data_IF_600364759671
#
_entry.id   IF_600364759671
#
_cell.length_a   1.000
_cell.length_b   1.000
_cell.length_c   1.000
_cell.angle_alpha   90.00
_cell.angle_beta   90.00
_cell.angle_gamma   90.00
#
_symmetry.space_group_name_H-M   'P 1'
#
loop_
_entity.id
_entity.type
_entity.pdbx_description
1 polymer ?
#
# COMPACT_ATOMS: atom_id res chain seq x y z
N UNK A 1 5.67 -19.90 4.23
CA UNK A 1 5.14 -18.78 5.08
C UNK A 1 4.72 -18.81 6.47
N UNK A 2 3.58 -18.96 7.14
CA UNK A 2 3.33 -19.32 8.10
C UNK A 2 3.67 -19.99 9.32
N UNK A 3 3.78 -21.11 8.57
CA UNK A 3 4.84 -22.34 9.49
C UNK A 3 6.25 -21.56 9.95
N UNK A 4 7.05 -20.95 8.97
CA UNK A 4 8.66 -20.80 9.22
C UNK A 4 8.98 -19.67 10.56
N UNK A 5 7.45 -18.52 10.43
CA UNK A 5 7.35 -17.34 11.54
C UNK A 5 6.44 -17.51 12.59
N UNK A 6 5.58 -18.72 12.51
CA UNK A 6 4.76 -18.76 14.47
C UNK A 6 6.31 -18.94 15.35
N UNK A 7 7.22 -19.35 15.09
CA UNK A 7 8.18 -20.15 16.05
C UNK A 7 9.13 -19.20 16.44
N UNK A 8 8.89 -17.55 15.78
CA UNK A 8 9.75 -16.35 16.18
C UNK A 8 9.22 -15.63 17.12
N UNK A 9 7.90 -15.33 17.41
CA UNK A 9 7.09 -14.48 18.14
C UNK A 9 7.55 -12.68 18.08
N UNK A 10 7.76 -12.18 16.56
CA UNK A 10 7.68 -11.10 16.15
C UNK A 10 6.34 -10.58 16.04
N UNK A 11 5.83 -9.52 17.17
CA UNK A 11 4.35 -8.92 17.36
C UNK A 11 3.99 -8.36 15.93
N UNK A 12 5.52 -7.62 15.39
CA UNK A 12 5.25 -6.54 14.42
C UNK A 12 4.82 -7.59 12.77
N UNK A 13 5.49 -8.83 12.87
CA UNK A 13 4.80 -9.28 11.92
C UNK A 13 3.55 -10.03 12.08
N UNK A 14 3.47 -9.52 13.64
CA UNK A 14 1.24 -10.59 13.49
C UNK A 14 0.84 -9.68 12.78
N UNK A 15 1.23 -8.30 12.66
CA UNK A 15 0.51 -7.31 11.95
C UNK A 15 0.84 -7.21 11.06
N UNK A 16 1.76 -7.84 10.13
CA UNK A 16 1.97 -7.28 9.00
C UNK A 16 0.59 -8.39 8.01
N UNK A 17 1.29 -9.97 8.81
CA UNK A 17 -0.03 -10.71 8.59
C UNK A 17 -1.15 -10.69 8.32
N UNK A 18 -1.43 -9.93 9.93
CA UNK A 18 -3.08 -9.43 10.08
C UNK A 18 -3.95 -8.73 9.24
N UNK A 19 -3.13 -7.88 8.22
CA UNK A 19 -3.20 -7.17 7.31
C UNK A 19 -3.66 -7.97 6.26
N UNK A 20 -2.96 -8.25 5.76
CA UNK A 20 -2.97 -8.91 4.66
C UNK A 20 -4.06 -10.15 4.62
N UNK A 21 -4.07 -10.73 5.73
CA UNK A 21 -5.44 -11.66 5.99
C UNK A 21 -6.29 -11.20 5.64
N UNK A 22 -6.70 -10.20 6.30
CA UNK A 22 -8.07 -9.20 6.29
C UNK A 22 -8.42 -8.85 4.99
N UNK A 23 -7.40 -8.03 4.14
CA UNK A 23 -7.71 -7.90 2.91
C UNK A 23 -7.82 -9.17 1.73
N UNK A 24 -7.12 -10.36 1.93
CA UNK A 24 -7.15 -11.81 1.21
C UNK A 24 -8.63 -12.09 1.49
N UNK A 25 -8.86 -12.29 2.74
CA UNK A 25 -10.59 -12.58 3.23
C UNK A 25 -11.44 -11.35 2.60
N UNK A 26 -11.16 -10.13 2.48
CA UNK A 26 -12.01 -9.25 1.95
C UNK A 26 -12.58 -9.22 0.56
N UNK A 27 -11.32 -9.39 -0.18
CA UNK A 27 -11.24 -9.71 -1.50
C UNK A 27 -11.56 -11.25 -1.81
N UNK A 28 -11.35 -12.51 -1.22
CA UNK A 28 -12.05 -13.42 -1.28
C UNK A 28 -13.59 -13.93 -1.14
N UNK A 29 -14.06 -13.18 -0.39
CA UNK A 29 -15.69 -13.02 0.18
C UNK A 29 -16.16 -12.48 -0.85
N UNK A 30 -15.60 -11.08 -1.49
CA UNK A 30 -16.70 -10.09 -2.87
C UNK A 30 -16.01 -10.29 -3.95
N UNK A 31 -14.85 -11.28 -4.11
CA UNK A 31 -14.74 -11.50 -5.87
C UNK A 31 -15.78 -11.34 -6.57
N UNK A 32 -16.70 -12.01 -6.57
CA UNK A 32 -17.68 -12.61 -7.46
C UNK A 32 -19.06 -11.32 -7.68
N UNK A 33 -18.51 -10.58 -6.79
CA UNK A 33 -19.27 -8.96 -6.94
C UNK A 33 -18.71 -7.93 -7.32
N UNK A 34 -17.42 -7.85 -6.73
CA UNK A 34 -16.04 -6.85 -7.33
C UNK A 34 -15.69 -7.25 -8.61
N UNK A 35 -16.14 -8.36 -9.25
CA UNK A 35 -15.06 -8.55 -10.57
C UNK A 35 -14.46 -7.88 -11.19
N UNK A 36 -12.78 -7.87 -10.06
CA UNK A 36 -12.05 -7.15 -10.00
C UNK A 36 -11.18 -7.46 -11.61
N UNK A 37 -10.79 -6.70 -12.34
CA UNK A 37 -9.61 -7.09 -13.17
C UNK A 37 -8.23 -7.72 -13.01
N UNK A 38 -7.69 -8.13 -14.48
CA UNK A 38 -6.58 -8.88 -14.22
C UNK A 38 -5.59 -7.80 -13.74
N UNK A 39 -5.83 -7.01 -14.23
CA UNK A 39 -4.07 -5.72 -13.64
C UNK A 39 -4.69 -5.21 -12.25
N UNK A 40 -5.83 -5.12 -11.58
CA UNK A 40 -6.17 -5.31 -10.42
C UNK A 40 -6.03 -6.41 -9.43
N UNK A 41 -6.09 -7.69 -9.78
CA UNK A 41 -6.47 -9.16 -9.42
C UNK A 41 -4.26 -9.33 -9.06
N UNK A 42 -3.58 -9.06 -10.06
CA UNK A 42 -2.08 -8.66 -10.14
C UNK A 42 -1.46 -8.10 -9.16
N UNK A 43 -2.07 -6.82 -9.47
CA UNK A 43 -1.89 -5.66 -8.16
C UNK A 43 -2.08 -6.08 -7.12
N UNK A 44 -3.23 -6.65 -6.14
CA UNK A 44 -3.11 -7.42 -5.20
C UNK A 44 -2.05 -7.98 -4.85
N UNK A 45 -2.00 -9.01 -5.91
CA UNK A 45 -1.34 -10.03 -5.48
C UNK A 45 0.28 -9.88 -5.35
N UNK A 46 0.78 -8.81 -6.04
CA UNK A 46 2.41 -8.55 -5.65
C UNK A 46 2.07 -7.97 -4.94
N UNK A 47 1.56 -6.73 -4.22
CA UNK A 47 1.20 -6.58 -2.98
C UNK A 47 1.62 -7.11 -1.82
N UNK A 48 0.51 -8.21 -1.65
CA UNK A 48 0.36 -8.87 -0.51
C UNK A 48 1.30 -9.99 -0.60
N UNK A 49 2.23 -10.26 -1.44
CA UNK A 49 3.66 -10.83 -1.87
C UNK A 49 4.65 -9.92 -1.11
N UNK A 50 4.67 -8.27 -1.45
CA UNK A 50 6.17 -7.56 -1.25
C UNK A 50 5.88 -7.31 0.17
N UNK A 51 4.38 -6.96 0.87
CA UNK A 51 4.22 -7.00 1.96
C UNK A 51 4.68 -7.97 3.00
N UNK A 52 4.48 -9.33 2.96
CA UNK A 52 4.72 -10.35 3.40
C UNK A 52 6.16 -10.67 3.07
N UNK A 53 6.62 -10.43 2.39
CA UNK A 53 8.37 -10.80 1.94
C UNK A 53 9.37 -9.85 3.18
N UNK A 54 8.62 -8.11 2.81
CA UNK A 54 9.26 -6.82 3.35
C UNK A 54 8.87 -7.06 4.64
N UNK A 55 8.41 -7.53 5.61
CA UNK A 55 8.19 -7.68 6.59
C UNK A 55 9.07 -9.20 7.55
N UNK A 56 9.81 -10.10 6.38
CA UNK A 56 9.93 -11.35 7.05
C UNK A 56 11.44 -11.59 6.33
N UNK A 57 11.83 -10.96 5.42
CA UNK A 57 13.06 -10.88 4.69
C UNK A 57 14.04 -10.01 5.95
N UNK A 58 14.89 -10.98 6.48
CA UNK A 58 16.13 -10.26 7.44
C UNK A 58 17.51 -9.52 6.51
N UNK A 59 17.31 -8.22 6.46
CA UNK A 59 18.49 -7.27 5.77
C UNK A 59 19.16 -6.58 6.96
N UNK A 60 20.87 -7.71 7.26
CA UNK A 60 21.56 -6.91 8.21
C UNK A 60 20.90 -7.32 9.57
N UNK A 61 20.37 -6.36 10.54
CA UNK A 61 20.00 -6.34 12.20
C UNK A 61 18.87 -5.94 11.87
N UNK A 62 17.95 -5.58 10.29
CA UNK A 62 16.62 -5.08 10.44
C UNK A 62 15.96 -6.13 9.40
N UNK A 63 14.63 -5.95 9.59
CA UNK A 63 13.76 -6.46 8.19
C UNK A 63 13.53 -5.56 6.66
N UNK A 64 13.33 -6.54 5.60
CA UNK A 64 13.51 -5.57 4.25
C UNK A 64 12.71 -4.08 4.15
N UNK A 65 11.68 -4.22 5.13
CA UNK A 65 11.29 -2.28 5.49
C UNK A 65 12.23 -1.43 6.09
N UNK A 66 13.03 -2.07 6.60
CA UNK A 66 14.08 -0.71 7.24
C UNK A 66 15.04 -0.56 6.73
N UNK A 67 14.96 -1.27 5.25
CA UNK A 67 16.30 -1.35 4.46
C UNK A 67 16.42 -0.08 3.51
N UNK A 68 17.38 0.73 3.71
CA UNK A 68 17.83 2.12 3.63
C UNK A 68 18.18 2.10 1.98
N UNK A 69 17.52 2.03 1.00
CA UNK A 69 17.90 1.40 -0.18
C UNK A 69 18.83 2.60 -1.04
N UNK A 70 18.67 4.15 -0.87
CA UNK A 70 19.51 5.47 -1.18
C UNK A 70 19.24 6.82 -0.30
N UNK A 71 20.14 7.08 -0.14
CA UNK A 71 19.99 8.19 1.10
C UNK A 71 19.59 9.43 -0.28
N UNK A 72 18.41 10.06 -0.36
CA UNK A 72 18.51 10.79 -1.05
C UNK A 72 18.31 12.05 -0.13
N UNK A 73 17.68 12.16 1.29
CA UNK A 73 17.76 13.08 1.88
C UNK A 73 18.09 12.16 3.76
N UNK A 74 19.30 12.75 4.45
CA UNK A 74 19.29 12.02 5.56
C UNK A 74 18.90 13.66 6.30
N UNK A 75 17.85 13.43 7.59
CA UNK A 75 17.68 14.47 8.53
C UNK A 75 17.85 14.08 10.06
N UNK A 76 17.36 14.95 10.52
CA UNK A 76 17.41 14.92 12.14
C UNK A 76 16.24 14.43 12.65
N UNK A 77 16.36 13.54 14.20
CA UNK A 77 15.71 12.75 14.54
C UNK A 77 14.79 11.44 13.16
N UNK A 78 15.97 10.39 12.27
CA UNK A 78 15.88 9.25 12.19
C UNK A 78 15.17 9.49 10.68
N UNK A 79 15.15 10.58 10.03
CA UNK A 79 14.69 11.05 9.00
C UNK A 79 15.46 10.63 7.94
N UNK A 80 15.05 9.11 6.82
CA UNK A 80 15.89 8.78 5.69
C UNK A 80 14.83 9.09 4.62
N UNK A 81 14.43 8.94 3.67
CA UNK A 81 14.74 9.23 2.43
C UNK A 81 15.48 8.14 1.63
N UNK A 82 15.40 7.05 0.89
CA UNK A 82 14.50 6.51 0.91
C UNK A 82 14.69 5.00 1.65
N UNK A 83 13.94 5.02 2.03
CA UNK A 83 13.81 3.24 2.31
C UNK A 83 12.62 2.07 1.91
N UNK A 84 13.00 0.98 1.63
CA UNK A 84 11.82 0.06 1.04
C UNK A 84 10.60 0.25 1.71
N UNK A 85 10.05 0.60 2.72
CA UNK A 85 9.14 0.64 3.30
C UNK A 85 8.20 1.94 2.31
N UNK A 86 8.50 2.87 2.03
CA UNK A 86 8.37 4.04 1.00
C UNK A 86 7.86 3.36 -0.61
N UNK A 87 8.90 2.48 -1.03
CA UNK A 87 8.51 1.94 -1.96
C UNK A 87 7.08 0.84 -2.01
N UNK A 88 7.27 -0.07 -1.18
CA UNK A 88 6.06 -0.67 -0.52
C UNK A 88 4.72 0.33 -0.65
N UNK A 89 4.54 1.41 0.58
CA UNK A 89 3.58 2.13 -0.02
C UNK A 89 3.52 2.42 -1.42
N UNK A 90 4.11 3.70 -2.03
CA UNK A 90 3.97 3.85 -3.20
C UNK A 90 3.24 2.31 -3.98
N UNK A 91 4.11 1.50 -4.36
CA UNK A 91 3.15 0.75 -5.10
C UNK A 91 1.69 -0.06 -4.42
N UNK A 92 1.71 0.08 -3.18
CA UNK A 92 0.87 -0.59 -2.37
C UNK A 92 -0.70 0.55 -2.58
N UNK A 93 -0.42 1.55 -2.44
CA UNK A 93 -1.29 2.64 -2.70
C UNK A 93 -1.78 3.03 -4.15
N UNK A 94 -0.57 2.39 -4.58
CA UNK A 94 -1.02 2.87 -6.44
C UNK A 94 -2.15 1.32 -7.08
N UNK A 95 -1.80 -0.04 -6.12
CA UNK A 95 -2.90 -0.73 -6.32
C UNK A 95 -4.30 -0.63 -5.85
N UNK A 96 -4.25 0.58 -4.17
CA UNK A 96 -5.64 0.85 -4.11
C UNK A 96 -6.06 1.75 -4.69
N UNK A 97 -5.48 2.63 -5.70
CA UNK A 97 -6.28 3.42 -6.38
C UNK A 97 -6.80 2.63 -7.52
N UNK A 98 -6.09 1.63 -8.05
CA UNK A 98 -6.63 0.90 -9.33
C UNK A 98 -8.23 -0.27 -8.68
N UNK A 99 -8.54 -0.28 -7.58
CA UNK A 99 -9.03 -0.86 -6.97
C UNK A 99 -10.18 0.26 -6.75
N UNK A 100 -10.08 0.83 -6.08
CA UNK A 100 -11.16 2.20 -5.98
C UNK A 100 -11.29 2.76 -7.21
N UNK A 101 -10.89 2.71 -8.70
CA UNK A 101 -11.19 2.90 -9.76
C UNK A 101 -11.95 2.53 -10.44
N UNK A 102 -11.64 0.79 -10.50
CA UNK A 102 -12.48 -0.48 -10.67
C UNK A 102 -14.10 -0.54 -10.40
N UNK A 103 -13.80 -0.29 -9.01
CA UNK A 103 -15.13 -0.29 -8.16
C UNK A 103 -16.31 1.18 -8.55
N UNK A 104 -15.09 2.25 -8.50
CA UNK A 104 -16.26 3.38 -9.06
C UNK A 104 -16.59 3.39 -10.64
N UNK A 105 -15.72 2.65 -10.96
CA UNK A 105 -16.15 2.33 -12.69
C UNK A 105 -16.98 2.16 -12.91
N UNK A 106 -17.63 0.53 -12.50
CA UNK A 106 -18.79 0.22 -12.89
C UNK A 106 -19.83 0.68 -12.72
N UNK A 107 -20.16 1.32 -11.71
CA UNK A 107 -20.92 2.35 -11.44
C UNK A 107 -20.69 3.86 -12.22
N UNK A 108 -20.02 4.07 -12.21
CA UNK A 108 -19.85 5.35 -13.06
C UNK A 108 -20.77 6.25 -14.10
N UNK A 109 -21.60 7.15 -14.20
CA UNK A 109 -22.62 7.49 -15.29
C UNK A 109 -21.63 7.87 -16.22
N UNK A 110 -22.41 7.40 -17.37
CA UNK A 110 -21.56 7.55 -18.97
C UNK A 110 -21.35 9.64 -19.21
N UNK A 111 -22.08 10.06 -18.40
CA UNK A 111 -22.33 11.21 -18.27
C UNK A 111 -21.10 12.31 -17.52
N UNK A 112 -20.81 11.25 -16.23
CA UNK A 112 -19.67 11.31 -15.30
C UNK A 112 -18.90 12.18 -15.71
N UNK A 113 -17.96 12.94 -15.09
CA UNK A 113 -16.72 13.81 -15.59
C UNK A 113 -15.48 12.24 -15.28
N UNK A 114 -14.67 11.77 -15.96
CA UNK A 114 -13.49 11.03 -16.14
C UNK A 114 -12.56 11.96 -15.43
N UNK A 115 -12.39 13.55 -14.98
CA UNK A 115 -11.51 13.82 -14.35
C UNK A 115 -11.72 13.39 -12.86
N UNK A 116 -13.27 13.58 -12.29
CA UNK A 116 -13.42 13.35 -11.37
C UNK A 116 -13.53 12.00 -10.61
N UNK A 117 -13.47 11.33 -11.71
CA UNK A 117 -13.30 9.35 -11.35
C UNK A 117 -12.14 9.37 -11.12
N UNK A 118 -11.16 9.77 -11.74
CA UNK A 118 -9.39 9.97 -10.77
C UNK A 118 -9.30 10.50 -9.62
N UNK A 119 -9.80 11.59 -10.15
CA UNK A 119 -9.63 12.24 -8.08
C UNK A 119 -10.10 11.63 -7.74
N UNK A 120 -11.16 10.87 -7.56
CA UNK A 120 -12.12 9.99 -6.56
C UNK A 120 -11.33 9.32 -6.09
N UNK A 121 -10.38 8.47 -7.48
CA UNK A 121 -9.89 6.68 -6.93
C UNK A 121 -8.58 7.57 -6.17
N UNK A 122 -7.94 8.73 -6.39
CA UNK A 122 -6.65 9.46 -5.94
C UNK A 122 -7.11 9.30 -4.37
N UNK A 123 -7.97 9.82 -3.92
CA UNK A 123 -8.61 10.58 -2.79
C UNK A 123 -9.16 9.27 -1.69
N UNK A 124 -9.48 8.17 -1.97
CA UNK A 124 -10.14 7.58 -1.80
C UNK A 124 -8.79 6.19 -1.41
N UNK A 125 -7.69 6.12 -2.86
CA UNK A 125 -6.68 5.52 -1.75
C UNK A 125 -5.86 6.13 -0.83
N UNK A 126 -5.75 7.30 -1.19
CA UNK A 126 -4.71 8.41 0.34
C UNK A 126 -5.81 8.08 1.56
N UNK A 127 -7.29 8.31 1.24
CA UNK A 127 -7.85 7.55 2.50
C UNK A 127 -7.53 6.68 3.02
N UNK A 128 -7.58 5.36 2.25
CA UNK A 128 -6.94 3.67 2.73
C UNK A 128 -5.45 3.89 3.65
N UNK A 129 -4.72 5.24 3.13
CA UNK A 129 -3.27 5.53 3.13
C UNK A 129 -3.01 6.38 4.91
N UNK A 130 -4.13 6.59 4.95
CA UNK A 130 -4.30 7.41 6.33
C UNK A 130 -4.62 6.11 7.22
N UNK A 131 -5.67 5.56 6.80
CA UNK A 131 -6.32 4.68 7.66
C UNK A 131 -5.38 3.31 8.11
N UNK A 132 -4.19 2.99 6.99
CA UNK A 132 -2.54 2.39 7.37
C UNK A 132 -1.93 2.80 7.98
N UNK A 133 -1.66 4.61 7.97
CA UNK A 133 -0.81 5.14 8.95
C UNK A 133 -1.54 4.98 10.90
N UNK A 134 -2.68 5.22 10.83
CA UNK A 134 -3.39 5.09 12.20
C UNK A 134 -3.03 3.44 12.99
N UNK A 135 -3.17 2.43 11.77
CA UNK A 135 -2.79 1.07 12.80
C UNK A 135 -1.40 1.07 12.51
N UNK A 136 -0.27 1.61 11.66
CA UNK A 136 0.91 2.01 12.43
C UNK A 136 1.31 2.47 13.78
N UNK A 137 0.58 3.76 13.61
CA UNK A 137 1.06 4.82 14.54
C UNK A 137 0.67 4.23 16.13
N UNK A 138 -0.93 3.33 16.38
CA UNK A 138 -1.44 2.38 17.01
C UNK A 138 -0.92 1.21 17.12
N UNK A 139 0.41 0.41 16.56
CA UNK A 139 1.18 -0.42 16.76
C UNK A 139 2.69 0.36 17.88
N UNK A 140 2.48 1.60 17.23
CA UNK A 140 3.90 1.96 17.84
C UNK A 140 3.62 2.69 19.13
N UNK A 141 2.18 2.74 19.41
CA UNK A 141 1.86 3.47 20.60
C UNK A 141 1.51 2.26 21.68
N UNK A 142 1.03 0.87 21.47
CA UNK A 142 0.72 -0.24 22.07
C UNK A 142 1.98 -1.60 22.06
N UNK A 143 3.01 -1.32 20.95
CA UNK A 143 3.89 -2.45 21.11
C UNK A 143 5.77 -1.95 21.47
N UNK A 144 6.38 -2.50 22.46
CA UNK A 144 7.30 -1.97 23.31
C UNK A 144 8.25 -1.26 21.82
N UNK A 145 8.47 -1.91 20.64
CA UNK A 145 10.00 -1.69 19.44
C UNK A 145 8.72 -1.95 18.42
N UNK A 146 8.49 -0.69 17.03
CA UNK A 146 8.01 -1.27 16.30
C UNK A 146 9.16 -0.20 15.19
N UNK A 147 9.22 -0.52 13.92
CA UNK A 147 9.71 0.23 12.92
C UNK A 147 9.15 1.24 11.82
N UNK A 148 8.00 1.37 12.77
CA UNK A 148 7.12 2.24 11.79
C UNK A 148 6.22 3.11 12.64
N UNK A 149 5.50 4.08 12.08
CA UNK A 149 4.33 5.11 13.05
C UNK A 149 5.28 6.29 13.58
N UNK A 150 6.56 6.35 13.31
CA UNK A 150 6.81 7.28 13.40
C UNK A 150 5.97 8.85 13.02
N UNK A 151 6.93 10.31 13.53
CA UNK A 151 6.25 11.35 13.31
C UNK A 151 6.70 11.31 11.32
N UNK A 152 8.22 11.03 11.50
CA UNK A 152 8.94 11.49 10.00
C UNK A 152 8.38 10.43 8.73
N UNK A 153 8.37 9.02 9.32
CA UNK A 153 7.85 7.66 8.38
C UNK A 153 6.52 8.00 8.30
N UNK A 154 5.18 8.34 8.96
CA UNK A 154 4.43 8.21 8.87
C UNK A 154 3.97 9.39 7.66
N UNK A 155 5.06 10.49 7.67
CA UNK A 155 4.68 11.97 7.10
C UNK A 155 5.23 11.25 5.38
N UNK A 156 6.58 10.69 5.70
CA UNK A 156 6.68 9.83 4.44
C UNK A 156 5.96 9.24 3.85
N UNK A 157 5.18 8.33 4.26
CA UNK A 157 4.37 7.23 4.13
C UNK A 157 3.15 7.78 3.60
N UNK A 158 2.63 8.77 4.01
CA UNK A 158 1.39 9.57 3.46
C UNK A 158 1.67 10.44 2.07
N UNK A 159 2.89 10.85 1.85
CA UNK A 159 3.13 10.98 0.50
C UNK A 159 3.81 10.56 -0.20
N UNK A 160 4.22 9.09 -0.24
CA UNK A 160 4.23 8.21 -1.25
C UNK A 160 3.23 7.23 -1.45
N UNK A 161 1.90 7.38 -0.71
CA UNK A 161 0.85 6.69 -0.58
C UNK A 161 -0.18 7.08 -1.70
N UNK A 162 0.05 8.99 -1.62
CA UNK A 162 -0.31 9.79 -2.38
C UNK A 162 0.29 9.81 -3.41
N UNK A 163 1.38 10.00 -3.94
CA UNK A 163 2.11 9.81 -5.27
C UNK A 163 2.11 8.56 -6.15
N UNK A 164 1.88 6.88 -5.39
CA UNK A 164 1.60 6.07 -6.10
C UNK A 164 0.08 6.27 -6.73
N UNK A 165 -0.88 7.17 -5.64
CA UNK A 165 -2.20 6.83 -6.09
C UNK A 165 -1.86 7.92 -7.29
N UNK A 166 -1.38 8.83 -7.70
CA UNK A 166 -1.56 9.47 -8.73
C UNK A 166 -0.95 9.43 -9.85
N UNK A 167 -0.23 8.45 -9.34
CA UNK A 167 1.08 7.34 -10.75
C UNK A 167 0.44 6.55 -11.71
N UNK A 168 -0.81 5.75 -10.88
CA UNK A 168 -1.38 4.61 -10.78
C UNK A 168 -2.49 5.54 -12.13
N UNK A 169 -3.20 6.54 -11.44
CA UNK A 169 -4.27 7.34 -12.31
C UNK A 169 -4.08 7.94 -13.52
N UNK A 170 -2.37 8.66 -13.48
CA UNK A 170 -2.15 8.72 -14.69
C UNK A 170 -1.55 7.01 -15.97
N UNK A 171 -1.06 6.47 -15.32
CA UNK A 171 -1.08 5.48 -16.07
C UNK A 171 -2.65 4.82 -16.63
N UNK A 172 -3.24 4.70 -15.87
CA UNK A 172 -4.89 4.50 -16.14
C UNK A 172 -5.19 4.94 -17.26
N UNK A 173 -4.82 6.70 -17.55
CA UNK A 173 -5.27 7.66 -18.28
C UNK A 173 -4.36 7.64 -19.50
N UNK A 174 -3.37 7.04 -20.01
CA UNK A 174 -2.47 6.93 -20.70
C UNK A 174 -2.89 5.40 -21.54
N UNK A 175 -2.69 4.28 -20.90
CA UNK A 175 -3.70 3.13 -21.15
C UNK A 175 -4.55 3.35 -22.21
N UNK A 176 -5.64 3.79 -21.34
CA UNK A 176 -7.42 4.40 -22.11
C UNK A 176 -6.97 5.10 -23.17
N UNK A 177 -6.38 6.21 -23.24
CA UNK A 177 -6.31 6.94 -24.33
C UNK A 177 -5.41 6.09 -25.64
N UNK A 178 -4.74 5.07 -25.22
CA UNK A 178 -3.82 4.01 -26.61
C UNK A 178 -5.05 3.23 -27.06
N UNK A 179 -5.92 2.90 -25.92
CA UNK A 179 -7.08 1.87 -26.76
C UNK A 179 -8.24 2.53 -27.74
N UNK A 180 -7.87 4.16 -27.38
CA UNK A 180 -8.80 4.74 -28.01
C UNK A 180 -8.44 5.30 -29.64
N UNK A 181 -7.27 5.11 -29.30
CA UNK A 181 -6.43 5.85 -31.39
C UNK A 181 -5.80 4.68 -31.91
#
# INVERSE_FOLDING_TARGET
>A
FFVYFFTRANYEFLGYIGVVSIVFVLIASTIRKTNFDYLTLWGLSIWGLLHMTAGSLRVGDSVLYAWKIFPLFVGEGGMYILKFDQVVHFYGFGVAALVAYHLLSQNWRYTGSRKLLFTFSVLISAGFGALNEIVEFLAAVFLPETGVGDFYNMGLDLIFNTLGAIAAMNFVYFREKKTNS
#
